data_IF_705731614633
#
_entry.id   IF_705731614633
#
_cell.length_a   1.000
_cell.length_b   1.000
_cell.length_c   1.000
_cell.angle_alpha   90.00
_cell.angle_beta   90.00
_cell.angle_gamma   90.00
#
_symmetry.space_group_name_H-M   'P 1'
#
loop_
_entity.id
_entity.type
_entity.pdbx_description
1 polymer ?
#
# COMPACT_ATOMS: atom_id res chain seq x y z
N UNK A 1 -35.18 2.68 -51.26
CA UNK A 1 -34.69 1.23 -50.72
C UNK A 1 -34.29 2.28 -49.10
N UNK A 2 -35.19 1.61 -47.91
CA UNK A 2 -35.13 2.12 -47.05
C UNK A 2 -33.92 1.77 -45.76
N UNK A 3 -33.20 3.07 -45.48
CA UNK A 3 -31.85 2.66 -44.39
C UNK A 3 -32.22 2.15 -43.30
N UNK A 4 -31.71 0.54 -43.17
CA UNK A 4 -31.62 -0.51 -42.35
C UNK A 4 -31.56 0.42 -40.78
N UNK A 5 -32.27 0.39 -40.04
CA UNK A 5 -31.64 1.03 -38.65
C UNK A 5 -30.80 0.09 -37.76
N UNK A 6 -30.02 0.71 -37.92
CA UNK A 6 -28.76 0.20 -37.06
C UNK A 6 -29.13 -0.53 -35.39
N UNK A 7 -28.68 -1.91 -35.46
CA UNK A 7 -29.32 -2.64 -34.28
C UNK A 7 -28.15 -2.25 -33.22
N UNK A 8 -28.47 -2.85 -31.93
CA UNK A 8 -27.14 -2.06 -30.56
C UNK A 8 -26.01 -2.82 -30.79
N UNK A 9 -25.93 -4.20 -32.18
CA UNK A 9 -24.68 -5.12 -31.88
C UNK A 9 -24.12 -3.67 -33.42
N UNK A 10 -24.74 -3.46 -34.17
CA UNK A 10 -24.17 -2.24 -35.26
C UNK A 10 -23.09 -1.46 -34.45
N UNK A 11 -23.53 -0.72 -33.56
CA UNK A 11 -22.44 0.64 -33.20
C UNK A 11 -21.67 -0.22 -32.17
N UNK A 12 -21.27 -1.79 -31.81
CA UNK A 12 -20.09 -2.23 -31.10
C UNK A 12 -18.61 -2.73 -32.14
N UNK A 13 -17.74 -2.19 -30.95
CA UNK A 13 -16.35 -2.32 -31.67
C UNK A 13 -15.80 -3.59 -32.29
N UNK A 14 -16.70 -5.07 -32.28
CA UNK A 14 -16.85 -6.18 -32.55
C UNK A 14 -17.66 -6.26 -33.60
N UNK A 15 -17.05 -6.63 -34.56
CA UNK A 15 -18.11 -6.70 -36.27
C UNK A 15 -18.40 -8.55 -35.91
N UNK A 16 -19.66 -9.03 -36.07
CA UNK A 16 -19.61 -10.54 -36.52
C UNK A 16 -19.45 -10.44 -37.79
N UNK A 17 -18.50 -11.36 -38.37
CA UNK A 17 -18.45 -12.00 -39.53
C UNK A 17 -18.90 -13.50 -40.15
N UNK A 18 -18.73 -13.56 -41.35
CA UNK A 18 -19.33 -14.88 -41.47
C UNK A 18 -18.13 -15.58 -43.24
N UNK A 19 -17.22 -16.91 -42.65
CA UNK A 19 -16.44 -17.13 -43.55
C UNK A 19 -17.18 -19.07 -43.92
N UNK A 20 -17.42 -19.14 -45.46
CA UNK A 20 -17.71 -20.20 -46.25
C UNK A 20 -16.87 -21.02 -45.79
N UNK A 21 -17.66 -22.26 -45.42
CA UNK A 21 -16.67 -23.83 -45.17
C UNK A 21 -16.87 -24.70 -46.93
N UNK A 22 -16.19 -25.47 -46.98
CA UNK A 22 -16.25 -26.51 -47.70
C UNK A 22 -17.28 -27.25 -47.81
N UNK A 23 -17.95 -27.36 -46.72
CA UNK A 23 -19.41 -28.18 -46.36
C UNK A 23 -20.67 -27.58 -46.37
N UNK A 24 -20.84 -25.97 -47.30
CA UNK A 24 -21.59 -25.51 -46.84
C UNK A 24 -21.99 -24.73 -46.07
N UNK A 25 -21.20 -25.07 -45.09
CA UNK A 25 -22.18 -24.29 -43.67
C UNK A 25 -20.96 -23.17 -43.82
N UNK A 26 -21.72 -21.88 -42.67
CA UNK A 26 -20.54 -20.89 -42.42
C UNK A 26 -20.41 -20.60 -40.95
N UNK A 27 -19.00 -20.38 -40.57
CA UNK A 27 -18.37 -20.17 -39.61
C UNK A 27 -18.79 -18.94 -39.17
N UNK A 28 -19.15 -18.53 -38.39
CA UNK A 28 -19.25 -17.28 -36.83
C UNK A 28 -17.67 -16.90 -36.87
N UNK A 29 -17.45 -15.48 -36.78
CA UNK A 29 -16.05 -15.07 -36.28
C UNK A 29 -16.44 -13.38 -35.88
N UNK A 30 -15.68 -13.21 -34.84
CA UNK A 30 -15.57 -11.72 -34.45
C UNK A 30 -14.00 -11.48 -35.52
N UNK A 31 -14.37 -9.72 -35.74
CA UNK A 31 -13.45 -9.02 -35.92
C UNK A 31 -13.65 -7.82 -35.34
N UNK A 32 -12.24 -7.19 -34.75
CA UNK A 32 -12.26 -6.34 -33.75
C UNK A 32 -11.06 -5.69 -33.87
N UNK A 33 -10.81 -4.76 -34.02
CA UNK A 33 -9.27 -4.16 -33.97
C UNK A 33 -8.95 -3.28 -32.59
N UNK A 34 -7.28 -3.75 -32.31
CA UNK A 34 -6.46 -3.40 -31.74
C UNK A 34 -5.67 -2.93 -31.99
N UNK A 35 -5.39 -1.95 -31.73
CA UNK A 35 -3.82 -0.44 -31.63
C UNK A 35 -3.68 -0.79 -33.20
N UNK A 36 -4.68 -0.40 -33.80
CA UNK A 36 -4.46 -0.48 -35.66
C UNK A 36 -4.32 -1.99 -36.28
N UNK A 37 -4.17 -3.07 -35.44
CA UNK A 37 -4.44 -4.20 -36.28
C UNK A 37 -5.56 -4.91 -35.63
N UNK A 38 -6.40 -5.74 -37.06
CA UNK A 38 -7.37 -6.74 -36.96
C UNK A 38 -7.06 -8.08 -36.02
N UNK A 39 -7.86 -8.15 -35.29
CA UNK A 39 -7.73 -9.63 -34.73
C UNK A 39 -8.95 -10.13 -34.93
N UNK A 40 -9.38 -11.72 -34.97
CA UNK A 40 -10.11 -12.84 -34.89
C UNK A 40 -10.51 -13.21 -34.59
N UNK A 41 -11.75 -13.33 -33.81
CA UNK A 41 -11.90 -14.74 -32.73
C UNK A 41 -12.85 -15.61 -33.27
N UNK A 42 -12.96 -16.98 -33.31
CA UNK A 42 -13.89 -17.69 -34.10
C UNK A 42 -14.87 -18.36 -32.67
N UNK A 43 -15.78 -17.60 -33.45
CA UNK A 43 -17.09 -18.43 -32.10
C UNK A 43 -17.03 -20.14 -31.91
N UNK A 44 -17.03 -20.94 -33.18
CA UNK A 44 -17.27 -22.36 -33.04
C UNK A 44 -19.25 -22.23 -33.41
N UNK A 45 -19.52 -20.94 -33.77
CA UNK A 45 -20.73 -21.30 -34.21
C UNK A 45 -20.50 -21.32 -35.70
N UNK A 46 -22.02 -22.36 -36.46
CA UNK A 46 -21.74 -22.25 -37.41
C UNK A 46 -23.48 -22.07 -37.99
N UNK A 47 -23.61 -21.64 -38.97
CA UNK A 47 -25.21 -21.40 -39.82
C UNK A 47 -24.53 -22.44 -40.78
N UNK A 48 -26.03 -23.27 -41.06
CA UNK A 48 -26.84 -24.31 -41.99
C UNK A 48 -27.27 -23.77 -43.02
N UNK A 49 -27.14 -24.37 -44.23
CA UNK A 49 -27.73 -23.95 -45.80
C UNK A 49 -29.47 -24.14 -45.33
N UNK A 50 -29.73 -22.98 -45.81
CA UNK A 50 -31.36 -22.48 -45.12
C UNK A 50 -32.28 -23.34 -46.45
N UNK A 51 -32.13 -24.62 -46.22
CA UNK A 51 -32.96 -25.54 -47.08
C UNK A 51 -34.12 -25.99 -46.51
N UNK A 52 -34.68 -25.56 -45.03
CA UNK A 52 -35.63 -26.01 -44.41
C UNK A 52 -36.19 -24.69 -43.23
N UNK A 53 -37.70 -24.77 -43.29
CA UNK A 53 -38.07 -23.61 -42.10
C UNK A 53 -37.02 -24.15 -40.15
N UNK A 54 -36.64 -25.49 -40.14
CA UNK A 54 -35.94 -26.25 -39.25
C UNK A 54 -34.47 -25.34 -39.65
N UNK A 55 -33.87 -25.32 -40.31
CA UNK A 55 -32.38 -24.66 -40.65
C UNK A 55 -32.53 -23.42 -40.45
N UNK A 56 -33.45 -22.83 -41.14
CA UNK A 56 -33.54 -21.02 -40.55
C UNK A 56 -33.89 -20.52 -39.01
N UNK A 57 -34.41 -21.55 -38.38
CA UNK A 57 -34.96 -21.38 -36.98
C UNK A 57 -33.86 -21.19 -36.39
N UNK A 58 -32.61 -22.70 -36.31
CA UNK A 58 -31.65 -23.04 -36.02
C UNK A 58 -30.60 -21.86 -36.45
N UNK A 59 -30.25 -21.60 -37.60
CA UNK A 59 -29.47 -20.29 -37.85
C UNK A 59 -30.11 -19.22 -37.32
N UNK A 60 -31.51 -18.90 -37.01
CA UNK A 60 -31.88 -17.29 -35.97
C UNK A 60 -30.95 -17.76 -34.43
N UNK A 61 -31.54 -18.69 -33.94
CA UNK A 61 -30.72 -19.27 -32.46
C UNK A 61 -29.15 -19.28 -32.60
N UNK A 62 -28.73 -19.21 -33.53
CA UNK A 62 -26.78 -19.29 -33.62
C UNK A 62 -26.72 -17.73 -33.72
N UNK A 63 -27.40 -17.16 -34.45
CA UNK A 63 -27.40 -15.48 -34.54
C UNK A 63 -27.28 -15.11 -33.26
N UNK A 64 -28.43 -15.37 -32.69
CA UNK A 64 -28.70 -14.95 -31.10
C UNK A 64 -27.95 -15.04 -30.28
N UNK A 65 -27.09 -16.71 -30.33
CA UNK A 65 -25.85 -16.89 -29.15
C UNK A 65 -25.18 -15.78 -30.00
N UNK A 66 -24.54 -15.95 -30.65
CA UNK A 66 -23.03 -14.87 -31.68
C UNK A 66 -23.33 -13.15 -30.86
N UNK A 67 -24.71 -12.62 -31.33
CA UNK A 67 -25.08 -11.47 -30.46
C UNK A 67 -24.89 -11.16 -29.08
N UNK A 68 -25.52 -12.09 -28.37
CA UNK A 68 -25.33 -12.22 -26.64
C UNK A 68 -23.51 -12.18 -26.04
N UNK A 69 -23.01 -12.99 -26.96
CA UNK A 69 -21.46 -13.10 -26.87
C UNK A 69 -20.85 -11.83 -27.04
N UNK A 70 -21.00 -10.90 -28.17
CA UNK A 70 -20.74 -9.43 -28.78
C UNK A 70 -20.97 -8.72 -27.40
N UNK A 71 -22.34 -8.54 -27.41
CA UNK A 71 -22.86 -7.55 -26.17
C UNK A 71 -21.74 -8.12 -25.13
N UNK A 72 -21.81 -9.34 -24.17
CA UNK A 72 -21.19 -9.29 -23.32
C UNK A 72 -19.58 -9.13 -23.39
N UNK A 73 -19.03 -9.09 -24.15
CA UNK A 73 -17.67 -8.18 -24.39
C UNK A 73 -17.61 -7.55 -24.47
N UNK A 74 -18.79 -6.22 -25.20
CA UNK A 74 -18.60 -5.18 -25.31
C UNK A 74 -18.58 -4.35 -23.92
N UNK A 75 -19.80 -4.85 -23.21
CA UNK A 75 -20.02 -4.53 -21.86
C UNK A 75 -18.60 -4.41 -21.11
N UNK A 76 -17.96 -5.80 -20.65
CA UNK A 76 -16.54 -6.09 -20.19
C UNK A 76 -15.15 -4.74 -20.99
N UNK A 77 -15.32 -4.58 -22.15
CA UNK A 77 -14.50 -3.56 -22.56
C UNK A 77 -15.29 -2.26 -22.35
N UNK A 78 -16.49 -2.20 -21.75
CA UNK A 78 -16.70 -0.49 -21.18
C UNK A 78 -16.18 -0.37 -20.08
N UNK A 79 -16.83 -1.25 -19.21
CA UNK A 79 -16.56 -1.24 -17.90
C UNK A 79 -15.13 -1.20 -17.56
N UNK A 80 -14.05 -2.17 -18.09
CA UNK A 80 -12.54 -2.09 -18.15
C UNK A 80 -12.10 -0.72 -18.27
N UNK A 81 -12.78 0.11 -19.19
CA UNK A 81 -12.16 1.45 -19.57
C UNK A 81 -12.52 2.47 -18.55
N UNK A 82 -14.11 1.94 -18.00
CA UNK A 82 -14.70 3.22 -16.84
C UNK A 82 -13.50 2.86 -15.41
N UNK A 83 -13.09 1.59 -15.63
CA UNK A 83 -12.44 1.06 -14.33
C UNK A 83 -11.09 1.62 -14.51
N UNK A 84 -10.42 1.91 -15.58
CA UNK A 84 -9.45 2.48 -15.97
C UNK A 84 -8.97 4.16 -15.81
N UNK A 85 -9.96 4.60 -16.20
CA UNK A 85 -10.37 6.24 -16.00
C UNK A 85 -10.55 6.96 -14.47
N UNK A 86 -10.79 5.58 -13.53
CA UNK A 86 -11.61 5.51 -12.58
C UNK A 86 -10.35 5.62 -11.35
N UNK A 87 -9.42 4.67 -11.76
CA UNK A 87 -8.14 4.26 -11.47
C UNK A 87 -7.07 5.38 -11.23
N UNK A 88 -6.85 5.94 -13.37
CA UNK A 88 -6.19 7.07 -13.65
C UNK A 88 -6.94 8.44 -12.60
N UNK A 89 -8.04 9.08 -12.09
CA UNK A 89 -8.36 9.83 -11.38
C UNK A 89 -7.94 9.81 -9.74
N UNK A 90 -7.98 8.89 -9.41
CA UNK A 90 -7.56 8.25 -8.11
C UNK A 90 -6.14 8.97 -7.87
N UNK A 91 -5.39 7.98 -8.92
CA UNK A 91 -3.85 8.22 -8.69
C UNK A 91 -3.35 10.04 -9.14
N UNK A 92 -3.97 11.17 -9.44
CA UNK A 92 -4.04 12.23 -9.43
C UNK A 92 -3.36 12.72 -8.28
N UNK A 93 -4.48 12.00 -7.05
CA UNK A 93 -4.56 12.23 -5.80
C UNK A 93 -2.91 13.09 -5.28
N UNK A 94 -2.72 14.11 -4.64
CA UNK A 94 -1.48 14.88 -4.14
C UNK A 94 -0.78 13.50 -3.11
N UNK A 95 0.37 13.98 -3.00
CA UNK A 95 0.74 12.59 -1.73
C UNK A 95 0.54 13.44 -0.71
N UNK A 96 0.45 14.10 -0.07
CA UNK A 96 -0.02 14.92 0.72
C UNK A 96 -1.29 14.73 1.52
N UNK A 97 -2.20 14.72 0.74
CA UNK A 97 -3.52 14.56 0.86
C UNK A 97 -3.61 13.06 1.13
N UNK A 98 -3.06 11.99 0.54
CA UNK A 98 -3.07 11.21 0.84
C UNK A 98 -2.17 10.44 2.10
N UNK A 99 -1.20 10.94 2.29
CA UNK A 99 -0.90 10.80 4.13
C UNK A 99 -1.86 10.95 4.87
N UNK A 100 -2.28 12.37 4.70
CA UNK A 100 -3.04 13.47 5.60
C UNK A 100 -4.53 12.19 6.45
N UNK A 101 -4.95 11.29 4.99
CA UNK A 101 -5.84 10.53 5.38
C UNK A 101 -5.60 9.17 5.75
N UNK A 102 -4.44 8.93 5.86
CA UNK A 102 -3.86 7.96 6.70
C UNK A 102 -3.49 8.42 7.67
N UNK A 103 -3.11 9.46 7.70
CA UNK A 103 -2.73 9.99 9.58
C UNK A 103 -4.22 9.63 10.61
N UNK A 104 -5.10 9.97 10.28
CA UNK A 104 -6.60 9.93 10.22
C UNK A 104 -6.77 8.58 10.60
N UNK A 105 -6.72 8.13 10.02
CA UNK A 105 -7.29 6.18 9.68
C UNK A 105 -6.25 5.63 11.39
N UNK A 106 -4.88 5.92 11.17
CA UNK A 106 -3.97 5.62 12.39
C UNK A 106 -4.68 6.38 13.40
N UNK A 107 -4.85 7.51 13.57
CA UNK A 107 -5.61 8.03 14.93
C UNK A 107 -6.56 7.75 15.46
N UNK A 108 -7.70 6.93 14.82
CA UNK A 108 -8.43 6.15 14.94
C UNK A 108 -8.50 4.96 15.45
N UNK A 109 -7.40 4.18 14.69
CA UNK A 109 -7.23 2.90 15.18
C UNK A 109 -6.30 3.81 16.55
N UNK A 110 -5.84 4.23 17.10
CA UNK A 110 -4.84 4.50 18.50
C UNK A 110 -3.10 3.91 17.87
N UNK A 111 -2.82 3.95 16.55
CA UNK A 111 -1.77 3.69 16.30
C UNK A 111 -0.89 4.94 16.32
N UNK A 112 0.28 4.89 16.93
CA UNK A 112 1.19 5.83 17.09
C UNK A 112 1.93 6.09 16.24
N UNK A 113 1.92 5.51 14.94
CA UNK A 113 2.64 5.58 13.87
C UNK A 113 2.69 6.91 13.13
N UNK A 114 1.42 7.80 13.44
CA UNK A 114 0.51 8.94 12.77
C UNK A 114 1.38 10.11 12.83
N UNK A 115 2.27 10.32 13.73
CA UNK A 115 3.91 11.10 13.81
C UNK A 115 4.50 10.88 12.99
N UNK A 116 4.79 9.63 12.69
CA UNK A 116 6.02 9.54 11.65
C UNK A 116 5.02 9.48 9.98
N UNK A 117 4.39 9.42 9.64
CA UNK A 117 3.70 10.21 8.70
C UNK A 117 3.03 11.14 8.52
N UNK A 118 3.11 12.32 9.69
CA UNK A 118 2.94 13.50 9.91
C UNK A 118 4.55 14.36 9.52
N UNK A 119 5.81 13.57 9.81
CA UNK A 119 6.84 14.15 9.60
C UNK A 119 7.23 13.94 8.41
N UNK A 120 6.98 12.68 7.33
CA UNK A 120 7.11 12.34 6.13
C UNK A 120 6.74 13.20 5.56
N UNK A 121 4.73 13.10 5.71
CA UNK A 121 4.46 14.55 4.43
C UNK A 121 4.81 15.55 4.57
N UNK A 122 5.59 16.27 6.28
CA UNK A 122 6.62 17.70 6.07
C UNK A 122 7.89 17.60 4.92
N UNK A 123 8.57 16.20 4.96
CA UNK A 123 9.51 16.06 3.93
C UNK A 123 9.62 15.71 3.26
N UNK A 124 7.99 15.17 2.09
CA UNK A 124 7.83 15.24 0.79
C UNK A 124 7.64 16.93 0.72
N UNK A 125 6.85 17.48 1.17
CA UNK A 125 6.70 18.96 0.34
C UNK A 125 8.07 19.86 0.76
N UNK A 126 8.94 19.48 1.11
CA UNK A 126 10.79 19.80 1.33
C UNK A 126 10.55 19.33 -0.08
N UNK A 127 10.73 17.94 -0.24
CA UNK A 127 11.56 17.02 -1.23
C UNK A 127 10.77 17.82 -2.55
N UNK A 128 10.13 17.76 -2.75
CA UNK A 128 8.64 17.72 -3.90
C UNK A 128 7.65 18.17 -3.68
N UNK A 129 7.81 19.64 -3.95
CA UNK A 129 5.97 19.99 -3.42
C UNK A 129 5.05 19.73 -4.37
N UNK A 130 3.66 19.13 -3.71
CA UNK A 130 2.38 19.32 -4.74
C UNK A 130 2.72 18.11 -5.80
N UNK A 131 3.77 16.85 -5.32
CA UNK A 131 3.67 15.43 -5.91
C UNK A 131 2.05 15.01 -5.98
N UNK A 132 2.31 14.56 -7.09
CA UNK A 132 0.75 13.19 -6.86
C UNK A 132 1.33 12.02 -7.03
N UNK A 133 0.79 11.41 -6.43
CA UNK A 133 0.36 9.30 -6.43
C UNK A 133 1.30 9.10 -7.78
N UNK A 134 0.44 9.86 -9.03
CA UNK A 134 1.24 9.36 -10.20
C UNK A 134 2.15 9.18 -10.63
N UNK A 135 2.94 10.37 -9.83
CA UNK A 135 3.97 11.02 -10.47
C UNK A 135 5.46 10.10 -10.09
N UNK A 136 4.90 9.38 -8.83
CA UNK A 136 6.01 8.75 -7.77
C UNK A 136 6.05 7.43 -8.66
N UNK A 137 7.67 7.68 -9.36
CA UNK A 137 7.97 6.51 -10.09
C UNK A 137 9.28 5.41 -9.24
N UNK A 138 9.99 4.89 -10.05
CA UNK A 138 11.52 4.42 -9.45
C UNK A 138 12.30 5.58 -8.89
N UNK A 139 12.57 6.42 -10.09
CA UNK A 139 13.31 7.17 -9.91
C UNK A 139 13.28 8.37 -8.92
N UNK A 140 12.30 8.64 -8.47
CA UNK A 140 11.48 9.48 -7.24
C UNK A 140 11.99 8.87 -6.23
N UNK A 141 11.81 7.23 -5.85
CA UNK A 141 11.79 7.02 -4.65
C UNK A 141 13.59 7.04 -4.80
N UNK A 142 14.72 6.93 -5.28
CA UNK A 142 16.29 6.86 -5.33
C UNK A 142 16.34 8.40 -5.09
N UNK A 143 15.54 9.09 -5.94
CA UNK A 143 16.07 10.73 -5.91
C UNK A 143 15.77 10.97 -4.16
N UNK A 144 14.39 10.68 -3.47
CA UNK A 144 14.28 10.89 -2.06
C UNK A 144 15.44 10.16 -1.49
N UNK A 145 15.75 9.13 -1.52
CA UNK A 145 16.98 8.42 -0.33
C UNK A 145 18.13 9.00 -0.75
N UNK A 146 18.64 10.04 -1.76
CA UNK A 146 19.67 10.48 -2.02
C UNK A 146 19.30 11.96 -1.07
N UNK A 147 18.19 12.36 -1.74
CA UNK A 147 17.82 13.61 -0.86
C UNK A 147 17.98 13.61 0.91
N UNK A 148 17.70 12.52 1.60
CA UNK A 148 17.41 12.63 3.06
C UNK A 148 18.82 12.27 3.52
N UNK A 149 19.94 11.80 2.70
CA UNK A 149 21.21 11.75 3.27
C UNK A 149 21.93 12.94 3.08
N UNK A 150 21.97 13.41 1.61
CA UNK A 150 23.00 14.72 1.52
C UNK A 150 22.57 15.98 1.79
N UNK A 151 21.00 16.14 1.20
CA UNK A 151 20.56 17.96 1.31
C UNK A 151 19.77 18.00 2.53
N UNK A 152 19.34 16.81 2.91
CA UNK A 152 17.73 17.55 3.92
C UNK A 152 18.59 18.11 5.55
N UNK A 153 17.92 18.93 6.05
CA UNK A 153 18.55 19.19 7.05
C UNK A 153 17.37 19.22 7.67
N UNK A 154 17.54 18.99 9.52
CA UNK A 154 16.19 18.77 10.05
C UNK A 154 16.22 20.27 10.73
N UNK A 155 15.05 20.62 11.52
CA UNK A 155 14.57 22.09 11.84
C UNK A 155 15.52 22.72 12.48
N UNK A 156 16.53 21.86 12.92
CA UNK A 156 17.82 23.19 13.77
C UNK A 156 19.53 23.05 12.53
N UNK A 157 18.64 23.14 11.18
CA UNK A 157 20.17 23.24 10.43
C UNK A 157 21.15 22.30 10.38
N UNK A 158 20.64 20.49 11.22
CA UNK A 158 21.75 19.92 11.40
C UNK A 158 21.36 18.62 10.36
N UNK A 159 22.40 18.07 9.71
CA UNK A 159 22.27 17.13 9.22
C UNK A 159 21.45 15.65 10.20
N UNK A 160 20.69 15.02 9.47
CA UNK A 160 20.22 13.89 10.32
C UNK A 160 20.85 12.52 10.08
N UNK A 161 20.61 11.92 11.41
CA UNK A 161 21.38 10.60 11.01
C UNK A 161 20.85 9.63 10.41
N UNK A 162 21.53 8.65 9.94
CA UNK A 162 21.24 7.94 9.14
C UNK A 162 20.00 6.77 9.23
N UNK A 163 19.71 6.15 10.80
CA UNK A 163 18.86 5.76 11.55
C UNK A 163 17.24 6.43 11.18
N UNK A 164 17.43 7.95 10.86
CA UNK A 164 16.25 8.60 11.28
C UNK A 164 16.14 9.00 9.13
N UNK A 165 16.91 8.81 8.53
CA UNK A 165 17.04 8.88 7.24
C UNK A 165 16.61 7.46 6.69
N UNK A 166 17.13 6.18 7.42
CA UNK A 166 16.35 4.74 7.27
C UNK A 166 14.88 5.27 7.70
N UNK A 167 14.08 5.81 8.79
CA UNK A 167 13.31 6.07 8.99
C UNK A 167 12.09 6.35 8.02
N UNK A 168 12.44 7.69 7.27
CA UNK A 168 12.02 8.03 6.42
C UNK A 168 11.61 7.60 5.26
N UNK A 169 12.76 7.22 4.87
CA UNK A 169 12.78 6.15 3.37
C UNK A 169 11.65 5.44 3.70
N UNK A 170 11.81 4.17 4.43
CA UNK A 170 10.91 3.30 5.16
C UNK A 170 9.41 3.64 4.92
N UNK A 171 9.61 4.80 5.52
CA UNK A 171 7.64 5.12 5.64
C UNK A 171 7.26 5.68 4.01
N UNK A 172 8.10 5.94 3.55
CA UNK A 172 7.62 6.13 1.99
C UNK A 172 7.30 4.59 1.50
N UNK A 173 8.16 3.87 1.49
CA UNK A 173 7.36 2.17 1.02
C UNK A 173 6.21 1.77 1.85
N UNK A 174 5.81 1.90 2.92
CA UNK A 174 4.30 1.78 3.57
C UNK A 174 3.21 3.01 2.87
N UNK A 175 4.14 4.07 2.94
CA UNK A 175 2.47 5.09 1.70
C UNK A 175 2.57 4.43 0.55
N UNK A 176 3.47 3.97 0.04
CA UNK A 176 2.98 3.76 -1.28
C UNK A 176 2.70 2.33 -1.34
N UNK A 177 3.08 1.39 -0.25
CA UNK A 177 2.30 -0.45 -0.42
C UNK A 177 0.90 0.21 0.37
N UNK A 178 0.85 1.00 1.32
CA UNK A 178 -1.00 1.81 1.53
C UNK A 178 -2.06 2.64 0.35
N UNK A 179 -1.29 3.03 -0.40
CA UNK A 179 -1.43 3.43 -1.90
C UNK A 179 -2.10 2.36 -2.53
N UNK A 180 -1.39 1.26 -3.07
CA UNK A 180 -1.54 0.42 -4.16
C UNK A 180 -2.60 -0.45 -3.30
N UNK A 181 -3.06 -0.90 -1.92
CA UNK A 181 -3.96 -1.44 -1.63
C UNK A 181 -5.12 -0.74 -1.28
N UNK A 182 -4.82 0.63 -1.44
CA UNK A 182 -6.77 1.28 -1.69
C UNK A 182 -6.43 1.56 -3.09
N UNK A 183 -6.31 1.06 -4.06
CA UNK A 183 -6.49 0.98 -5.47
C UNK A 183 -5.34 2.85 -6.02
N UNK A 184 -5.33 2.80 -5.26
CA UNK A 184 -4.59 4.62 -5.41
C UNK A 184 -3.56 4.69 -7.00
N UNK A 185 -2.69 3.64 -7.05
CA UNK A 185 -1.35 3.22 -7.88
C UNK A 185 -1.65 1.81 -7.96
N UNK A 186 -1.40 1.26 -9.08
CA UNK A 186 -1.38 -0.08 -9.68
C UNK A 186 -0.03 -0.74 -9.15
N UNK A 187 0.89 -0.38 -9.00
CA UNK A 187 2.38 -1.08 -9.04
C UNK A 187 2.74 0.11 -8.18
N UNK A 188 3.44 -0.76 -6.74
CA UNK A 188 4.43 0.18 -5.98
C UNK A 188 5.86 0.10 -6.84
N UNK A 189 6.30 1.36 -6.34
CA UNK A 189 7.53 1.94 -7.32
C UNK A 189 8.64 1.36 -6.26
N UNK A 190 8.26 1.41 -5.03
CA UNK A 190 9.20 1.17 -4.01
C UNK A 190 9.82 -0.48 -4.17
N UNK A 191 8.94 -1.63 -4.55
CA UNK A 191 9.21 -2.71 -4.89
C UNK A 191 10.44 -3.12 -6.12
N UNK A 192 10.37 -1.69 -6.78
CA UNK A 192 11.42 -1.81 -8.39
C UNK A 192 13.28 -1.71 -7.33
N UNK A 193 13.18 -1.28 -6.44
CA UNK A 193 14.47 -0.89 -5.38
C UNK A 193 15.02 -2.26 -5.70
N UNK A 194 16.03 -1.67 -6.07
CA UNK A 194 17.82 -2.64 -5.70
C UNK A 194 17.89 -2.53 -3.85
N UNK A 195 18.37 -3.65 -3.35
CA UNK A 195 19.21 -3.28 -2.09
C UNK A 195 20.00 -2.00 -2.33
N UNK A 196 20.81 -2.22 -3.50
CA UNK A 196 21.77 -0.99 -3.26
C UNK A 196 21.23 0.61 -3.12
N UNK A 197 20.33 0.60 -3.77
CA UNK A 197 19.10 1.71 -3.57
C UNK A 197 18.79 2.11 -2.30
N UNK A 198 17.99 1.91 -1.70
CA UNK A 198 17.59 1.08 -0.36
C UNK A 198 18.39 1.58 0.45
N UNK A 199 18.00 2.84 1.77
CA UNK A 199 18.98 3.44 2.73
C UNK A 199 18.67 1.78 3.65
N UNK A 200 20.12 1.58 4.29
CA UNK A 200 20.56 0.49 5.30
C UNK A 200 20.18 1.19 6.06
N UNK A 201 19.51 0.48 7.41
CA UNK A 201 19.38 0.28 8.03
C UNK A 201 20.99 0.34 9.06
N UNK A 202 21.44 1.50 9.72
CA UNK A 202 22.73 1.17 10.51
C UNK A 202 22.94 0.30 11.57
N UNK A 203 23.53 -0.59 11.66
CA UNK A 203 24.25 -1.41 12.73
C UNK A 203 24.24 -0.54 14.35
N UNK A 204 23.30 -0.90 14.95
CA UNK A 204 23.47 0.20 16.02
C UNK A 204 24.34 -0.68 17.46
N UNK A 205 25.33 -0.02 17.82
CA UNK A 205 26.12 -0.74 18.71
C UNK A 205 25.41 -0.88 20.02
N UNK A 206 24.85 -1.62 20.81
CA UNK A 206 24.36 -1.23 21.64
C UNK A 206 25.46 -1.42 23.00
N UNK A 207 25.05 -0.16 23.91
CA UNK A 207 26.16 -0.07 24.95
C UNK A 207 25.19 -0.44 26.48
N UNK A 208 25.64 -0.63 27.00
CA UNK A 208 25.11 -1.29 28.42
C UNK A 208 25.90 -0.65 29.76
N UNK A 209 25.52 -0.73 31.04
CA UNK A 209 26.19 -0.08 32.03
C UNK A 209 26.53 -1.48 32.76
N UNK A 210 27.41 -1.71 33.20
CA UNK A 210 28.60 -3.07 34.22
C UNK A 210 27.48 -2.84 35.73
N UNK A 211 27.59 -3.35 36.26
CA UNK A 211 27.57 -3.39 37.62
C UNK A 211 28.25 -2.36 38.44
N UNK A 212 29.27 -2.86 38.59
CA UNK A 212 30.15 -1.76 38.94
C UNK A 212 30.09 -0.12 38.02
N UNK A 213 29.51 0.04 37.26
CA UNK A 213 29.07 1.80 36.33
C UNK A 213 27.76 1.83 37.57
N UNK A 214 27.01 1.27 37.61
CA UNK A 214 25.02 1.41 38.77
C UNK A 214 26.42 1.50 39.93
N UNK A 215 26.87 0.30 40.12
CA UNK A 215 27.28 0.99 42.02
C UNK A 215 28.03 2.38 41.61
N UNK A 216 28.83 2.58 41.14
CA UNK A 216 29.15 3.99 41.04
C UNK A 216 28.25 5.31 40.95
N UNK A 217 27.24 4.86 40.04
CA UNK A 217 25.92 6.18 39.66
C UNK A 217 25.27 5.65 41.39
N UNK A 218 24.63 4.74 41.50
CA UNK A 218 24.27 4.74 43.59
C UNK A 218 25.15 5.91 44.21
N UNK A 219 26.02 5.35 44.19
CA UNK A 219 27.19 6.55 45.30
C UNK A 219 27.15 7.37 44.86
N UNK A 220 26.97 7.90 43.33
CA UNK A 220 27.13 9.79 43.30
C UNK A 220 26.30 10.60 43.53
N UNK A 221 26.29 11.54 44.15
CA UNK A 221 25.52 12.28 44.66
C UNK A 221 25.11 13.22 43.55
N UNK A 222 23.35 13.37 43.24
CA UNK A 222 22.32 14.11 42.50
C UNK A 222 22.02 15.07 43.01
N UNK A 223 21.59 16.30 42.45
CA UNK A 223 20.29 16.93 42.91
C UNK A 223 19.10 16.42 43.15
N UNK A 224 18.87 15.64 41.79
CA UNK A 224 17.62 15.59 41.70
C UNK A 224 17.46 13.93 42.06
N UNK A 225 17.87 13.40 43.26
CA UNK A 225 17.65 12.04 43.95
C UNK A 225 16.19 11.00 43.60
N UNK A 226 15.65 11.83 43.08
CA UNK A 226 14.31 10.57 42.82
C UNK A 226 14.38 9.80 41.53
N UNK A 227 15.10 11.26 40.16
CA UNK A 227 15.35 10.56 38.82
C UNK A 227 16.69 9.83 38.96
N UNK A 228 17.49 9.56 39.87
CA UNK A 228 18.32 8.71 40.22
C UNK A 228 17.95 7.56 40.88
N UNK A 229 16.78 7.47 41.91
CA UNK A 229 16.76 6.16 42.47
C UNK A 229 15.54 5.75 41.24
N UNK A 230 14.45 6.50 40.29
CA UNK A 230 13.78 5.98 39.36
C UNK A 230 14.73 5.08 38.30
N UNK A 231 16.11 6.20 37.77
CA UNK A 231 16.71 5.12 37.05
C UNK A 231 17.69 4.05 37.19
N UNK A 232 17.75 4.14 38.72
CA UNK A 232 18.51 2.64 39.04
C UNK A 232 17.65 1.79 38.92
N UNK A 233 16.42 2.28 39.79
CA UNK A 233 15.06 0.92 39.55
C UNK A 233 14.94 0.60 38.11
N UNK A 234 14.70 1.10 37.17
CA UNK A 234 14.74 0.93 35.64
C UNK A 234 16.11 -0.25 35.04
N UNK A 235 17.10 0.35 35.29
CA UNK A 235 18.12 -0.69 35.58
C UNK A 235 18.19 -2.03 36.53
N UNK A 236 17.61 -2.52 37.38
CA UNK A 236 17.57 -3.56 37.99
C UNK A 236 16.22 -4.27 37.29
N UNK A 237 15.18 -3.71 37.00
CA UNK A 237 13.57 -3.93 36.69
C UNK A 237 13.93 -4.42 35.53
N UNK A 238 14.61 -3.61 34.75
CA UNK A 238 14.83 -3.83 32.80
C UNK A 238 13.00 -3.22 32.38
N UNK A 239 12.37 -2.12 33.54
CA UNK A 239 11.53 -1.60 32.95
C UNK A 239 11.93 -0.19 31.75
N UNK A 240 10.80 0.20 31.26
CA UNK A 240 10.97 1.20 30.15
C UNK A 240 10.76 2.57 30.86
N UNK A 241 11.62 3.75 30.78
CA UNK A 241 11.07 4.81 31.59
C UNK A 241 9.87 5.17 31.61
N UNK A 242 8.76 5.26 30.82
CA UNK A 242 7.47 5.50 30.57
C UNK A 242 6.90 4.13 31.73
N UNK A 243 6.84 3.30 31.57
CA UNK A 243 6.38 2.08 32.79
C UNK A 243 6.86 2.56 33.93
N UNK A 244 8.14 2.84 34.49
CA UNK A 244 8.89 3.44 35.62
C UNK A 244 7.84 5.00 35.89
N UNK A 245 7.48 5.44 35.64
CA UNK A 245 6.92 6.81 35.44
C UNK A 245 5.86 6.66 36.03
N UNK A 246 5.01 5.39 35.19
CA UNK A 246 3.72 5.28 35.32
C UNK A 246 3.25 4.20 36.48
N UNK A 247 4.29 3.82 37.82
CA UNK A 247 4.26 3.03 38.83
C UNK A 247 3.31 3.21 39.85
N UNK A 248 2.89 2.43 40.43
CA UNK A 248 2.02 2.76 41.67
C UNK A 248 1.88 1.67 43.03
N UNK A 249 1.59 2.07 44.09
CA UNK A 249 2.05 1.09 44.79
C UNK A 249 1.11 -0.22 45.24
N UNK A 250 -0.50 0.16 44.16
CA UNK A 250 -1.09 -0.64 43.89
C UNK A 250 -0.63 -2.12 42.59
N UNK A 251 0.18 -1.58 42.05
CA UNK A 251 1.06 -2.44 41.41
C UNK A 251 2.25 -3.93 42.04
N UNK A 252 2.57 -3.16 43.15
CA UNK A 252 3.47 -4.41 44.07
C UNK A 252 2.09 -5.00 44.54
N UNK A 253 2.87 -6.53 44.52
CA UNK A 253 1.91 -7.78 45.61
C UNK A 253 3.00 -8.72 46.09
N UNK A 254 2.80 -9.07 47.24
CA UNK A 254 3.20 -9.88 47.98
C UNK A 254 2.66 -11.28 47.49
N UNK A 255 3.81 -12.08 47.33
CA UNK A 255 3.62 -13.62 47.28
C UNK A 255 4.43 -14.28 47.44
N UNK A 256 3.93 -15.10 48.58
CA UNK A 256 5.43 -16.31 49.47
C UNK A 256 6.38 -15.68 50.10
N UNK A 257 5.85 -14.36 50.27
CA UNK A 257 6.85 -13.66 51.17
C UNK A 257 7.79 -12.71 50.08
N UNK A 258 7.61 -13.12 48.77
CA UNK A 258 8.47 -11.87 47.84
C UNK A 258 7.26 -11.21 47.31
N UNK A 259 8.45 -9.65 46.86
CA UNK A 259 7.52 -8.21 46.68
C UNK A 259 7.45 -8.81 44.61
N UNK A 260 6.61 -8.46 44.08
CA UNK A 260 6.69 -8.77 42.74
C UNK A 260 5.25 -7.10 41.92
N UNK A 261 5.75 -6.94 41.15
CA UNK A 261 5.33 -5.97 40.68
C UNK A 261 4.96 -6.46 39.63
N UNK A 262 3.46 -5.74 39.15
CA UNK A 262 2.56 -6.26 37.69
C UNK A 262 2.16 -5.03 37.29
N UNK A 263 2.47 -4.82 35.99
CA UNK A 263 1.64 -4.13 35.17
C UNK A 263 1.92 -4.13 33.32
N UNK A 264 1.12 -3.69 33.39
CA UNK A 264 0.83 -3.58 31.62
C UNK A 264 1.84 -2.86 31.10
N UNK A 265 3.06 -3.03 29.91
CA UNK A 265 3.51 -2.31 29.42
C UNK A 265 3.13 -1.30 28.56
N UNK A 266 3.03 0.11 28.35
CA UNK A 266 2.80 0.99 27.84
C UNK A 266 3.06 0.91 25.87
N UNK A 267 3.92 0.39 25.67
CA UNK A 267 4.60 0.22 24.19
C UNK A 267 3.71 -0.60 23.74
N UNK A 268 3.87 -1.62 24.39
CA UNK A 268 3.00 -3.34 23.39
C UNK A 268 1.85 -3.84 23.93
N UNK A 269 1.05 -3.21 25.54
CA UNK A 269 0.03 -4.08 26.00
C UNK A 269 0.24 -5.09 26.37
N UNK A 270 1.37 -5.23 26.61
CA UNK A 270 2.04 -7.16 27.39
C UNK A 270 1.84 -7.06 29.15
N UNK A 271 1.48 -7.80 29.58
CA UNK A 271 1.43 -7.79 31.16
C UNK A 271 2.87 -8.54 31.63
N UNK A 272 3.37 -7.90 32.63
CA UNK A 272 4.55 -8.36 32.99
C UNK A 272 4.37 -8.42 34.48
N UNK A 273 5.03 -10.02 35.14
CA UNK A 273 5.39 -9.51 36.36
C UNK A 273 6.51 -9.52 36.76
N UNK A 274 7.41 -9.11 37.49
CA UNK A 274 8.91 -8.59 38.19
C UNK A 274 9.25 -9.31 39.33
N UNK A 275 9.48 -10.43 39.62
CA UNK A 275 10.03 -10.45 41.26
C UNK A 275 11.32 -9.02 41.53
N UNK A 276 10.71 -8.47 42.56
CA UNK A 276 11.86 -7.45 43.21
C UNK A 276 12.90 -7.80 44.46
#
# INVERSE_FOLDING_TARGET
MGRRKKTKVDKTPFKLRRRKLADGRESLFIDHSVGGKHEYEFLKLYLVPETSAKAKRENARTLRQAEEIILAKTENMVDGKAQEEAEKDKSKVLLSDFIELLIDEYKQRGRSGHLKLRASRTNFELFRPNSRLCDIDKKFCVDYGVWLQSEYLNPQGKVIAQSTAFSYFWYLGIILSRSCQKGYIKNNPWKLLSDHEKIRQPEGKREFLTLEEINKLENTPYKKDNIRRAFLFACYCGLRVGDVMGLRWSDISVNGGRHFISVVMQKNSKPISLPL
#
